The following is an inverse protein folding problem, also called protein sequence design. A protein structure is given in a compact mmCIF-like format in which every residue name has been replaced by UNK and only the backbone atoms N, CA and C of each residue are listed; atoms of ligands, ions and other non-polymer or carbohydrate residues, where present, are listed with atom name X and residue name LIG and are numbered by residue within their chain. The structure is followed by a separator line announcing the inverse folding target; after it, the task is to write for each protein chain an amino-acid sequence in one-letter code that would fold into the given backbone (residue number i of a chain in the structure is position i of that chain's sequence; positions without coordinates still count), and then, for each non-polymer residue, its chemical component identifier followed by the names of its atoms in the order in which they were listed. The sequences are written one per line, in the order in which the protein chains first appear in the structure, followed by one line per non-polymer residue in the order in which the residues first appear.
data_IF_011227449671
#
_entry.id   IF_011227449671
#
_cell.length_a   1.000
_cell.length_b   1.000
_cell.length_c   1.000
_cell.angle_alpha   90.00
_cell.angle_beta   90.00
_cell.angle_gamma   90.00
#
_symmetry.space_group_name_H-M   'P 1'
#
loop_
_entity.id
_entity.type
_entity.pdbx_description
1 polymer ?
#
# COMPACT_ATOMS: atom_id res chain seq x y z
N UNK A 1 33.08 -7.81 -8.10
CA UNK A 1 33.08 -7.38 -8.13
C UNK A 1 32.73 -6.83 -8.31
N UNK A 2 32.41 -6.93 -8.41
CA UNK A 2 32.31 -5.91 -8.27
C UNK A 2 32.21 -5.29 -8.42
N UNK A 3 31.71 -5.61 -8.84
CA UNK A 3 31.19 -4.99 -9.21
C UNK A 3 31.29 -3.66 -9.13
N UNK A 4 31.65 -3.46 -9.55
CA UNK A 4 31.99 -2.75 -9.78
C UNK A 4 31.53 -1.89 -9.89
N UNK A 5 30.81 -2.06 -10.53
CA UNK A 5 30.32 -1.66 -10.00
C UNK A 5 29.59 -1.54 -9.87
N UNK A 6 29.27 -1.66 -9.85
CA UNK A 6 28.87 -1.98 -8.75
C UNK A 6 28.24 -1.06 -8.32
N UNK A 7 29.21 -0.27 -8.75
CA UNK A 7 29.19 0.50 -8.03
C UNK A 7 27.82 1.53 -8.21
N UNK A 8 27.83 2.01 -9.39
CA UNK A 8 26.88 2.86 -10.05
C UNK A 8 25.38 2.49 -9.71
N UNK A 9 25.52 1.58 -9.91
CA UNK A 9 24.37 1.19 -9.38
C UNK A 9 23.88 1.86 -8.26
N UNK A 10 24.35 2.14 -7.31
CA UNK A 10 24.13 2.97 -5.87
C UNK A 10 23.68 3.73 -6.41
N UNK A 11 23.65 4.21 -7.31
CA UNK A 11 23.24 5.53 -7.60
C UNK A 11 22.00 5.30 -7.52
N UNK A 12 21.19 4.40 -8.77
CA UNK A 12 20.08 3.91 -8.50
C UNK A 12 19.48 3.42 -7.77
N UNK A 13 19.74 2.70 -6.86
CA UNK A 13 19.02 2.41 -5.30
C UNK A 13 19.03 3.61 -4.83
N UNK A 14 19.93 4.71 -4.53
CA UNK A 14 19.35 5.85 -4.03
C UNK A 14 18.22 6.76 -4.48
N UNK A 15 17.98 6.32 -5.64
CA UNK A 15 16.59 6.98 -6.72
C UNK A 15 15.04 6.30 -6.53
N UNK A 16 15.31 4.85 -6.53
CA UNK A 16 14.63 3.89 -7.12
C UNK A 16 14.29 2.57 -6.25
N UNK A 17 13.76 3.12 -4.90
CA UNK A 17 13.72 1.95 -3.71
C UNK A 17 12.42 1.47 -3.64
N UNK A 18 12.47 0.10 -4.27
CA UNK A 18 11.36 -0.19 -4.27
C UNK A 18 11.01 -1.86 -3.25
N UNK A 19 9.44 -1.40 -2.61
CA UNK A 19 9.56 -3.04 -1.39
C UNK A 19 8.05 -3.48 -2.00
N UNK A 20 8.14 -4.41 -1.22
CA UNK A 20 7.31 -5.52 -1.15
C UNK A 20 6.51 -5.30 0.11
N UNK A 21 5.12 -4.65 -0.26
CA UNK A 21 4.44 -4.74 0.98
C UNK A 21 2.41 -5.45 0.62
N UNK A 22 1.79 -5.60 1.65
CA UNK A 22 0.19 -5.95 1.55
C UNK A 22 -0.18 -4.83 1.10
N UNK A 23 -1.38 -5.34 0.29
CA UNK A 23 -1.64 -4.37 -0.38
C UNK A 23 -3.15 -4.02 -0.16
N UNK A 24 -3.54 -3.06 0.21
CA UNK A 24 -5.28 -2.97 0.53
C UNK A 24 -5.65 -1.89 -0.70
N UNK A 25 -7.13 -2.64 -1.96
CA UNK A 25 -7.65 -1.72 -2.59
C UNK A 25 -8.98 -0.85 -2.03
N UNK A 26 -9.06 0.28 -2.12
CA UNK A 26 -10.20 0.77 -1.45
C UNK A 26 -11.25 1.42 -2.78
N UNK A 27 -12.12 1.34 -2.81
CA UNK A 27 -13.56 1.22 -3.71
C UNK A 27 -12.89 3.19 -4.34
N UNK A 28 -13.33 3.76 -2.66
CA UNK A 28 -13.34 5.04 -3.53
C UNK A 28 -12.77 6.61 -3.21
N UNK A 29 -12.06 5.98 -1.61
CA UNK A 29 -11.45 7.36 -1.07
C UNK A 29 -9.98 7.57 -1.88
N UNK A 30 -9.98 8.69 -1.68
CA UNK A 30 -8.65 9.09 -2.55
C UNK A 30 -7.78 9.82 -1.20
N UNK A 31 -6.60 9.35 -0.70
CA UNK A 31 -5.59 9.49 0.05
C UNK A 31 -4.52 10.29 -0.24
N UNK A 32 -4.37 11.33 0.78
CA UNK A 32 -2.63 12.08 0.58
C UNK A 32 -2.19 11.51 1.45
N UNK A 33 -0.87 12.03 1.44
CA UNK A 33 -0.04 11.48 2.71
C UNK A 33 -0.44 12.96 3.50
N UNK A 34 -0.13 12.26 4.97
CA UNK A 34 -0.77 13.15 6.31
C UNK A 34 -1.78 12.97 6.47
N UNK A 35 -2.73 12.24 5.88
CA UNK A 35 -3.93 11.95 6.21
C UNK A 35 -4.13 10.76 7.09
N UNK A 36 -4.96 10.49 8.42
CA UNK A 36 -4.84 9.59 8.96
C UNK A 36 -7.00 9.51 8.96
N UNK A 37 -7.28 8.13 8.53
CA UNK A 37 -8.35 8.20 8.17
C UNK A 37 -8.65 6.35 8.75
N UNK A 38 -10.01 6.23 8.67
CA UNK A 38 -10.67 4.87 9.30
C UNK A 38 -10.98 4.13 8.36
N UNK A 39 -10.85 2.53 7.68
CA UNK A 39 -11.17 1.95 7.21
C UNK A 39 -12.15 0.85 7.84
N UNK A 40 -13.22 0.90 6.93
CA UNK A 40 -14.35 -0.15 7.04
C UNK A 40 -13.98 -1.58 6.17
N UNK A 41 -13.18 -2.62 6.60
CA UNK A 41 -13.12 -3.71 6.02
C UNK A 41 -13.76 -5.06 5.89
N UNK A 42 -14.10 -4.99 4.99
CA UNK A 42 -15.31 -6.23 5.00
C UNK A 42 -14.40 -7.69 3.79
N UNK A 43 -13.89 -7.10 3.19
CA UNK A 43 -13.30 -8.38 2.40
C UNK A 43 -12.32 -9.39 3.29
N UNK A 44 -12.45 -10.55 2.35
CA UNK A 44 -11.71 -11.00 3.62
C UNK A 44 -9.95 -10.89 3.11
N UNK A 45 -9.74 -10.96 1.65
CA UNK A 45 -8.43 -10.64 1.52
C UNK A 45 -8.05 -9.32 1.89
N UNK A 46 -8.67 -8.13 1.96
CA UNK A 46 -8.05 -6.79 2.71
C UNK A 46 -8.05 -7.01 4.36
N UNK A 47 -8.85 -8.32 4.84
CA UNK A 47 -8.54 -8.38 6.85
C UNK A 47 -7.22 -8.93 6.25
N UNK A 48 -6.91 -10.18 5.87
CA UNK A 48 -5.68 -10.84 5.68
C UNK A 48 -4.87 -9.69 5.64
N UNK A 49 -4.80 -8.98 4.60
CA UNK A 49 -3.59 -7.85 4.12
C UNK A 49 -3.24 -7.16 5.55
N UNK A 50 -4.31 -6.69 6.07
CA UNK A 50 -4.34 -5.67 7.26
C UNK A 50 -3.58 -6.42 8.62
N UNK A 51 -3.67 -7.28 8.79
CA UNK A 51 -3.63 -8.17 9.51
C UNK A 51 -2.04 -8.87 9.19
N UNK A 52 -1.12 -8.70 8.39
CA UNK A 52 -0.30 -9.10 8.03
C UNK A 52 0.68 -8.15 8.24
N UNK A 53 0.38 -6.71 8.21
CA UNK A 53 0.76 -5.82 8.22
C UNK A 53 0.52 -5.13 10.16
N UNK A 54 -0.32 -5.67 10.48
CA UNK A 54 0.29 -5.23 12.03
C UNK A 54 0.94 -6.89 12.35
N UNK A 55 0.93 -8.00 11.91
CA UNK A 55 2.24 -8.81 13.07
C UNK A 55 3.76 -8.79 12.13
N UNK A 56 4.12 -7.98 11.25
CA UNK A 56 5.42 -7.08 10.62
C UNK A 56 5.42 -5.57 11.10
N UNK A 57 5.91 -4.55 10.41
CA UNK A 57 5.61 -3.87 10.17
C UNK A 57 5.21 -2.56 10.25
N UNK A 58 3.89 -2.87 10.29
CA UNK A 58 2.70 -2.39 10.07
C UNK A 58 2.41 -1.27 8.75
N UNK A 59 3.80 -1.37 7.74
CA UNK A 59 3.45 -0.68 6.74
C UNK A 59 1.99 -1.78 5.97
N UNK A 60 1.38 -0.75 5.07
CA UNK A 60 0.82 -1.49 3.68
C UNK A 60 1.14 -0.38 2.64
N UNK A 61 0.43 -0.65 1.56
CA UNK A 61 0.33 0.50 0.48
C UNK A 61 -1.11 0.15 -0.04
N UNK A 62 -1.74 1.40 -0.02
CA UNK A 62 -3.32 1.88 0.11
C UNK A 62 -3.39 2.43 -1.64
N UNK A 63 -4.35 1.42 -2.35
CA UNK A 63 -4.50 1.93 -3.84
C UNK A 63 -6.29 2.30 -3.90
N UNK A 64 -6.33 2.87 -4.86
CA UNK A 64 -7.85 2.85 -5.06
C UNK A 64 -8.44 2.28 -6.66
N UNK A 65 -9.38 1.64 -6.34
CA UNK A 65 -9.98 1.05 -7.65
C UNK A 65 -10.56 2.01 -8.61
N UNK A 66 -10.34 1.34 -10.00
CA UNK A 66 -10.92 2.92 -11.03
C UNK A 66 -12.31 2.58 -11.01
N UNK A 67 -12.74 1.10 -11.04
CA UNK A 67 -14.21 1.21 -10.70
C UNK A 67 -15.01 1.05 -9.79
N UNK A 68 -15.51 1.45 -9.02
CA UNK A 68 -15.89 1.09 -7.29
C UNK A 68 -16.76 -0.15 -7.45
N UNK A 69 -17.45 -0.68 -8.54
CA UNK A 69 -18.53 -1.85 -8.59
C UNK A 69 -17.71 -3.27 -8.64
N UNK A 70 -16.35 -2.78 -8.47
CA UNK A 70 -15.89 -4.77 -8.97
C UNK A 70 -15.63 -5.10 -7.31
N UNK A 71 -16.14 -6.05 -6.95
CA UNK A 71 -15.65 -7.09 -5.46
C UNK A 71 -14.54 -7.06 -5.54
N UNK A 72 -13.84 -8.27 -6.32
CA UNK A 72 -12.58 -8.97 -6.34
C UNK A 72 -11.86 -8.12 -7.21
N UNK A 73 -10.99 -7.10 -7.21
CA UNK A 73 -10.24 -6.22 -8.62
C UNK A 73 -9.06 -6.98 -8.46
N UNK A 74 -9.07 -6.92 -10.05
CA UNK A 74 -7.47 -7.56 -10.81
C UNK A 74 -6.65 -6.16 -10.62
N UNK A 75 -5.50 -6.67 -11.15
CA UNK A 75 -4.20 -5.26 -10.80
C UNK A 75 -4.88 -4.27 -11.77
N UNK A 76 -5.13 -4.57 -12.79
CA UNK A 76 -5.84 -3.85 -14.04
C UNK A 76 -6.66 -2.72 -13.29
N UNK A 77 -7.77 -2.97 -12.19
CA UNK A 77 -8.47 -2.30 -11.71
C UNK A 77 -8.01 -1.43 -11.02
N UNK A 78 -6.97 -1.22 -10.89
CA UNK A 78 -6.35 -0.42 -9.76
C UNK A 78 -5.51 1.35 -10.64
N UNK A 79 -5.59 2.18 -9.44
CA UNK A 79 -4.69 3.06 -10.31
C UNK A 79 -3.51 2.76 -10.26
N UNK A 80 -2.49 3.47 -11.08
CA UNK A 80 -0.89 2.90 -10.52
C UNK A 80 -0.51 3.54 -9.04
N UNK A 81 -1.10 4.92 -8.94
CA UNK A 81 -0.57 5.79 -7.32
C UNK A 81 -1.35 5.26 -6.49
N UNK A 82 -0.62 5.08 -5.43
CA UNK A 82 -1.65 4.77 -3.67
C UNK A 82 -0.47 5.94 -2.85
N UNK A 83 -0.64 4.89 -1.62
CA UNK A 83 0.10 5.85 -0.44
C UNK A 83 0.96 4.71 0.47
N UNK A 84 1.79 4.51 0.97
CA UNK A 84 2.38 3.57 1.59
C UNK A 84 2.06 4.67 2.97
N UNK A 85 1.62 3.46 4.18
CA UNK A 85 1.36 3.99 5.57
C UNK A 85 1.30 3.32 6.64
N UNK A 86 0.65 3.73 7.89
CA UNK A 86 1.14 2.45 8.67
C UNK A 86 -0.89 2.28 9.24
N UNK A 87 -0.43 1.01 9.67
CA UNK A 87 -1.82 0.66 10.31
C UNK A 87 -1.62 1.11 12.17
N UNK A 88 -2.43 1.48 12.48
CA UNK A 88 -2.23 2.16 13.93
C UNK A 88 -3.25 1.32 14.33
N UNK A 89 -3.89 0.44 14.55
CA UNK A 89 -4.42 0.09 15.21
C UNK A 89 -5.46 -0.25 14.74
N UNK A 90 -6.39 -1.59 14.75
CA UNK A 90 -7.44 -2.57 14.26
C UNK A 90 -8.62 -2.43 15.67
N UNK A 91 -9.42 -2.70 14.88
CA UNK A 91 -10.69 -3.13 16.09
C UNK A 91 -11.95 -3.75 15.58
N UNK A 92 -12.25 -5.08 15.67
CA UNK A 92 -13.34 -6.17 15.43
C UNK A 92 -14.85 -5.25 16.04
N UNK A 93 -15.67 -5.38 14.87
CA UNK A 93 -17.11 -4.98 14.81
C UNK A 93 -17.63 -6.03 14.51
N UNK A 94 -19.23 -6.27 15.24
CA UNK A 94 -19.83 -7.28 15.74
C UNK A 94 -20.23 -7.95 14.82
N UNK A 95 -20.75 -6.97 13.37
CA UNK A 95 -20.92 -7.49 12.54
C UNK A 95 -19.66 -8.14 11.65
N UNK A 96 -18.38 -8.64 11.89
CA UNK A 96 -17.51 -8.95 11.43
C UNK A 96 -16.47 -8.19 10.44
N UNK A 97 -16.98 -6.95 10.52
CA UNK A 97 -16.22 -6.04 9.60
C UNK A 97 -15.01 -5.52 10.78
N UNK A 98 -14.31 -5.15 9.57
CA UNK A 98 -12.77 -4.90 10.33
C UNK A 98 -12.58 -3.06 10.41
N UNK A 99 -12.59 -2.52 11.41
CA UNK A 99 -12.20 -1.23 11.55
C UNK A 99 -10.65 -0.63 11.56
N UNK A 100 -9.57 -0.58 11.17
CA UNK A 100 -8.70 -0.11 10.91
C UNK A 100 -8.39 1.31 10.82
N UNK A 101 -7.55 1.64 11.42
CA UNK A 101 -6.73 3.21 11.36
C UNK A 101 -5.52 3.42 10.67
N UNK A 102 -5.52 4.08 9.62
CA UNK A 102 -4.68 4.46 8.34
C UNK A 102 -3.87 5.27 8.52
N UNK A 103 -2.76 5.85 8.72
CA UNK A 103 -2.09 6.94 8.93
C UNK A 103 -0.94 6.76 7.73
N UNK A 104 -1.47 7.66 6.47
CA UNK A 104 -0.62 8.19 5.04
C UNK A 104 0.77 8.41 5.23
N UNK A 105 1.73 8.07 4.94
CA UNK A 105 3.24 8.79 5.07
C UNK A 105 3.63 9.04 3.91
N UNK A 106 3.10 8.14 2.64
CA UNK A 106 4.30 8.57 1.67
C UNK A 106 3.77 8.42 0.26
N UNK A 107 3.59 8.93 -0.73
CA UNK A 107 3.08 8.74 -2.07
C UNK A 107 4.23 7.13 -2.68
N UNK A 108 3.71 6.78 -3.63
CA UNK A 108 3.89 5.94 -4.26
C UNK A 108 3.53 4.83 -5.24
N UNK A 109 4.49 4.69 -5.91
CA UNK A 109 3.47 3.95 -7.44
C UNK A 109 4.07 2.73 -7.39
N UNK A 110 2.91 2.15 -7.79
CA UNK A 110 2.98 0.55 -8.13
C UNK A 110 3.52 0.00 -9.05
N UNK A 111 4.70 -0.82 -8.94
CA UNK A 111 5.38 -1.43 -10.18
C UNK A 111 4.66 -2.45 -10.59
N UNK A 112 4.21 -3.45 -9.34
CA UNK A 112 3.77 -4.66 -9.90
C UNK A 112 3.15 -5.34 -8.98
N UNK A 113 1.34 -6.20 -9.16
CA UNK A 113 1.08 -6.05 -7.70
C UNK A 113 0.30 -7.60 -8.03
N UNK A 114 0.35 -8.13 -7.61
CA UNK A 114 -0.36 -9.90 -7.44
C UNK A 114 -1.12 -10.52 -6.37
N UNK A 115 -1.89 -10.99 -6.98
CA UNK A 115 -3.00 -11.71 -5.84
C UNK A 115 -1.97 -13.13 -5.00
N UNK A 116 -1.73 -12.77 -4.05
CA UNK A 116 -1.29 -14.23 -3.51
C UNK A 116 -1.94 -14.67 -2.71
N UNK A 117 -1.12 -15.62 -1.77
CA UNK A 117 -2.19 -16.90 -1.16
C UNK A 117 -3.74 -15.86 -0.68
N UNK A 118 -3.13 -15.19 0.09
CA UNK A 118 -4.61 -14.85 0.98
C UNK A 118 -4.66 -13.24 1.10
N UNK A 119 -3.82 -12.57 0.17
CA UNK A 119 -4.13 -11.24 0.38
C UNK A 119 -3.42 -10.53 -1.01
N UNK A 120 -3.55 -9.45 -1.22
CA UNK A 120 -2.92 -8.95 -2.01
C UNK A 120 -1.10 -8.56 -2.12
N UNK A 121 -0.88 -8.49 -2.71
CA UNK A 121 0.45 -7.55 -2.44
C UNK A 121 1.69 -6.97 -3.57
N UNK A 122 2.23 -6.18 -3.19
CA UNK A 122 2.28 -5.07 -4.59
C UNK A 122 4.12 -4.85 -4.44
N UNK A 123 4.87 -4.76 -5.56
CA UNK A 123 5.72 -4.14 -5.63
C UNK A 123 5.45 -2.71 -5.60
N UNK A 124 6.15 -1.48 -4.88
CA UNK A 124 6.20 -0.47 -5.01
C UNK A 124 7.12 0.24 -4.72
N UNK A 125 7.64 1.96 -5.50
CA UNK A 125 8.28 2.30 -5.49
C UNK A 125 8.33 3.79 -4.61
N UNK A 126 8.62 4.07 -3.50
CA UNK A 126 8.15 4.91 -2.63
C UNK A 126 8.91 6.79 -3.35
N UNK A 127 8.01 7.11 -3.47
CA UNK A 127 7.91 8.87 -4.29
C UNK A 127 8.50 9.46 -3.01
N UNK A 128 9.44 10.50 -3.27
CA UNK A 128 9.92 11.69 -2.63
C UNK A 128 8.88 12.80 -2.45
N UNK A 129 8.76 13.00 -1.07
CA UNK A 129 7.39 14.32 -0.68
C UNK A 129 7.97 15.53 -1.13
N UNK A 130 7.26 16.01 -1.82
CA UNK A 130 7.30 17.19 -3.00
C UNK A 130 6.40 18.81 -1.40
N UNK A 131 7.67 18.69 -0.87
CA UNK A 131 7.70 19.75 -0.13
C UNK A 131 8.19 20.96 -0.24
N UNK A 132 8.94 20.56 -1.10
CA UNK A 132 9.20 22.33 -1.24
C UNK A 132 8.45 22.86 -1.76
N UNK A 133 8.36 22.52 -2.23
CA UNK A 133 7.58 23.32 -2.89
C UNK A 133 7.01 23.82 -2.08
N UNK A 134 7.27 23.64 -1.41
CA UNK A 134 6.81 24.32 -0.99
C UNK A 134 7.04 24.82 -0.59
#
# INVERSE_FOLDING_TARGET
MDDPLKGFRMTDSAQSQTITLPMLPMREDIIYPGMTIPFFIGRKQSMEAVERALAGDRRIFVVTQKDTSIEKPEVEDLFAMGTIGNILQIMRLPNGTLKALYEAKSRARMIEARMGREYYVAEVEQLPLIQDEG
#
